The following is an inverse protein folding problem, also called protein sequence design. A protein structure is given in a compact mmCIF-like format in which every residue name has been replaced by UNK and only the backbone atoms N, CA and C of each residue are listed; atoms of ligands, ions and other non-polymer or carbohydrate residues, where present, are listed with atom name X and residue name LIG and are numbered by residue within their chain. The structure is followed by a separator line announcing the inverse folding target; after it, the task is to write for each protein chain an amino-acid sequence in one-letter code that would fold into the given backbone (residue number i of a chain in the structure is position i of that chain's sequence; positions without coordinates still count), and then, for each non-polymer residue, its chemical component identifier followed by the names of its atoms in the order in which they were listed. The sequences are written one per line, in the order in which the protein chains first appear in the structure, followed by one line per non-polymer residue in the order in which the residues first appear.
data_IF_278962724744
#
_entry.id   IF_278962724744
#
_cell.length_a   1.000
_cell.length_b   1.000
_cell.length_c   1.000
_cell.angle_alpha   90.00
_cell.angle_beta   90.00
_cell.angle_gamma   90.00
#
_symmetry.space_group_name_H-M   'P 1'
#
loop_
_entity.id
_entity.type
_entity.pdbx_description
1 polymer ?
#
# COMPACT_ATOMS: atom_id res chain seq x y z
N UNK A 1 -8.61 -27.16 0.10
CA UNK A 1 -8.59 -26.66 1.44
C UNK A 1 -9.63 -26.35 2.25
N UNK A 2 -9.45 -26.76 3.45
CA UNK A 2 -10.35 -27.03 4.31
C UNK A 2 -10.02 -25.57 5.97
N UNK A 3 -10.93 -24.72 6.02
CA UNK A 3 -11.00 -23.43 6.69
C UNK A 3 -12.24 -23.75 7.51
N UNK A 4 -12.60 -23.37 8.79
CA UNK A 4 -14.56 -23.04 9.09
C UNK A 4 -13.81 -21.28 9.61
N UNK A 5 -15.26 -21.26 9.48
CA UNK A 5 -15.68 -19.65 9.53
C UNK A 5 -16.57 -19.95 10.93
N UNK A 6 -15.78 -19.26 11.92
CA UNK A 6 -16.71 -19.58 14.03
C UNK A 6 -17.70 -18.63 13.64
N UNK A 7 -19.00 -18.99 14.08
CA UNK A 7 -20.36 -18.31 14.50
C UNK A 7 -21.32 -18.42 13.06
N UNK A 8 -20.50 -18.60 11.95
CA UNK A 8 -20.94 -18.71 10.27
C UNK A 8 -22.28 -18.20 10.44
N UNK A 9 -22.49 -17.67 9.43
CA UNK A 9 -23.75 -16.78 9.29
C UNK A 9 -23.97 -16.08 7.16
N UNK A 10 -25.04 -15.99 6.96
CA UNK A 10 -25.16 -15.59 5.60
C UNK A 10 -24.71 -14.22 5.30
N UNK A 11 -24.29 -13.41 6.66
CA UNK A 11 -23.60 -11.92 6.69
C UNK A 11 -22.20 -12.32 6.14
N UNK A 12 -21.47 -13.24 6.62
CA UNK A 12 -20.13 -13.47 6.49
C UNK A 12 -19.87 -13.69 4.90
N UNK A 13 -20.71 -14.78 4.43
CA UNK A 13 -20.80 -14.83 2.85
C UNK A 13 -20.98 -13.64 2.08
N UNK A 14 -21.63 -12.76 2.70
CA UNK A 14 -21.77 -11.00 2.01
C UNK A 14 -20.60 -10.21 1.96
N UNK A 15 -19.81 -10.70 3.17
CA UNK A 15 -18.44 -10.01 3.24
C UNK A 15 -18.00 -10.63 2.22
N UNK A 16 -17.51 -11.40 2.23
CA UNK A 16 -16.95 -12.49 1.24
C UNK A 16 -17.16 -11.94 -0.19
N UNK A 17 -18.27 -12.11 -0.48
CA UNK A 17 -18.56 -11.72 -1.81
C UNK A 17 -18.09 -9.95 -2.18
N UNK A 18 -18.18 -9.53 -1.36
CA UNK A 18 -18.19 -7.99 -1.04
C UNK A 18 -16.54 -7.67 -0.98
N UNK A 19 -15.98 -8.51 -0.94
CA UNK A 19 -14.00 -8.65 -1.05
C UNK A 19 -13.99 -8.91 -2.44
N UNK A 20 -14.26 -10.41 -2.72
CA UNK A 20 -14.10 -10.38 -4.21
C UNK A 20 -14.62 -9.31 -5.02
N UNK A 21 -16.20 -9.04 -4.93
CA UNK A 21 -16.19 -7.95 -6.00
C UNK A 21 -15.02 -6.75 -5.88
N UNK A 22 -14.35 -6.07 -5.07
CA UNK A 22 -13.51 -5.26 -4.54
C UNK A 22 -12.10 -5.38 -5.53
N UNK A 23 -12.06 -6.72 -4.98
CA UNK A 23 -10.36 -7.26 -5.37
C UNK A 23 -9.96 -8.06 -6.26
N UNK A 24 -10.70 -8.87 -7.00
CA UNK A 24 -11.19 -9.31 -8.02
C UNK A 24 -11.32 -8.87 -9.04
N UNK A 25 -10.69 -9.36 -10.73
CA UNK A 25 -10.99 -8.52 -11.53
C UNK A 25 -10.71 -9.65 -12.99
N UNK A 26 -11.39 -9.49 -14.35
CA UNK A 26 -11.46 -10.03 -14.93
C UNK A 26 -12.02 -11.63 -15.49
N UNK A 27 -12.89 -11.54 -14.05
CA UNK A 27 -13.90 -13.04 -13.39
C UNK A 27 -15.39 -12.92 -14.60
N UNK A 28 -15.50 -14.03 -15.21
CA UNK A 28 -16.76 -13.98 -15.68
C UNK A 28 -17.60 -13.63 -14.51
N UNK A 29 -18.06 -14.39 -13.84
CA UNK A 29 -19.02 -14.46 -12.42
C UNK A 29 -18.73 -14.07 -11.30
N UNK A 30 -18.76 -13.05 -10.23
CA UNK A 30 -18.83 -13.02 -8.86
C UNK A 30 -20.08 -13.56 -8.67
N UNK A 31 -20.31 -14.07 -7.52
CA UNK A 31 -21.77 -14.73 -7.10
C UNK A 31 -21.34 -15.34 -5.74
N UNK A 32 -22.53 -15.27 -5.14
CA UNK A 32 -22.90 -15.68 -3.77
C UNK A 32 -24.39 -16.63 -3.90
N UNK A 33 -24.41 -17.81 -4.03
CA UNK A 33 -25.72 -18.75 -4.34
C UNK A 33 -25.80 -19.24 -2.65
N UNK A 34 -27.03 -18.89 -1.68
CA UNK A 34 -27.68 -19.52 -0.70
C UNK A 34 -28.87 -20.52 -0.93
N UNK A 35 -28.40 -21.80 -0.28
CA UNK A 35 -29.55 -22.82 -1.47
C UNK A 35 -30.49 -23.37 0.38
N UNK A 36 -30.35 -22.52 1.30
CA UNK A 36 -30.68 -22.86 2.85
C UNK A 36 -29.76 -23.66 3.72
N UNK A 37 -28.92 -24.83 3.06
CA UNK A 37 -28.21 -25.74 3.60
C UNK A 37 -26.39 -25.69 3.40
N UNK A 38 -26.33 -25.10 2.43
CA UNK A 38 -25.14 -24.65 1.65
C UNK A 38 -24.93 -23.18 0.94
N UNK A 39 -23.97 -22.61 1.01
CA UNK A 39 -23.33 -21.59 0.45
C UNK A 39 -22.45 -21.44 -0.86
N UNK A 40 -22.43 -20.87 -1.83
CA UNK A 40 -21.09 -20.59 -2.60
C UNK A 40 -20.77 -19.61 -2.60
N UNK A 41 -19.94 -19.08 -2.76
CA UNK A 41 -19.41 -17.59 -2.41
C UNK A 41 -17.58 -17.75 -3.70
N UNK A 42 -18.08 -17.08 -4.97
CA UNK A 42 -17.13 -17.46 -5.84
C UNK A 42 -16.70 -16.40 -6.88
N UNK A 43 -15.63 -16.67 -7.38
CA UNK A 43 -14.95 -15.56 -8.57
C UNK A 43 -14.83 -15.75 -9.80
N UNK A 44 -15.18 -16.63 -10.72
CA UNK A 44 -15.09 -17.86 -11.71
C UNK A 44 -14.64 -16.48 -12.97
N UNK A 45 -13.56 -17.12 -13.20
CA UNK A 45 -13.01 -16.75 -14.83
C UNK A 45 -13.74 -17.48 -16.32
N UNK A 46 -14.15 -18.64 -15.94
CA UNK A 46 -14.89 -19.61 -16.81
C UNK A 46 -15.91 -19.49 -17.24
N UNK A 47 -16.52 -19.54 -18.34
CA UNK A 47 -18.41 -19.47 -18.48
C UNK A 47 -18.18 -21.04 -19.15
N UNK A 48 -19.02 -22.02 -18.08
CA UNK A 48 -19.22 -23.35 -19.02
C UNK A 48 -19.74 -23.42 -20.37
N UNK A 49 -20.62 -22.97 -20.43
CA UNK A 49 -22.05 -22.96 -22.04
C UNK A 49 -22.71 -22.06 -21.62
N UNK A 50 -23.18 -21.00 -22.81
CA UNK A 50 -24.28 -19.92 -22.53
C UNK A 50 -24.66 -20.39 -24.30
N UNK A 51 -26.36 -19.99 -23.94
CA UNK A 51 -26.89 -19.60 -24.66
C UNK A 51 -27.67 -18.57 -24.87
N UNK A 52 -27.76 -18.11 -26.16
CA UNK A 52 -28.65 -16.40 -26.38
C UNK A 52 -28.44 -16.80 -27.79
N UNK A 53 -30.48 -16.35 -28.50
CA UNK A 53 -30.47 -16.28 -29.66
C UNK A 53 -30.18 -17.42 -30.32
N UNK A 54 -30.09 -18.45 -29.64
CA UNK A 54 -29.97 -19.70 -30.01
C UNK A 54 -28.30 -19.51 -31.21
N UNK A 55 -27.33 -19.03 -30.27
CA UNK A 55 -26.00 -19.32 -30.24
C UNK A 55 -25.62 -19.66 -28.98
N UNK A 56 -24.72 -21.13 -28.84
CA UNK A 56 -23.96 -21.33 -28.31
C UNK A 56 -22.46 -20.86 -28.12
N UNK A 57 -21.74 -21.22 -26.91
CA UNK A 57 -20.77 -19.93 -26.62
C UNK A 57 -20.26 -20.85 -25.42
N UNK A 58 -18.94 -21.42 -25.71
CA UNK A 58 -18.03 -21.92 -24.68
C UNK A 58 -16.92 -21.32 -24.76
N UNK A 59 -16.16 -21.07 -23.15
CA UNK A 59 -14.70 -20.06 -23.46
C UNK A 59 -13.38 -21.08 -22.54
N UNK A 60 -12.67 -21.96 -23.73
CA UNK A 60 -11.94 -22.36 -23.06
C UNK A 60 -10.61 -21.60 -22.87
N UNK A 61 -10.35 -21.89 -21.28
CA UNK A 61 -8.83 -21.46 -20.30
C UNK A 61 -7.91 -21.94 -20.36
N UNK A 62 -6.78 -21.74 -20.64
CA UNK A 62 -6.09 -22.63 -19.78
C UNK A 62 -4.65 -22.04 -19.90
N UNK A 63 -3.35 -22.58 -19.44
CA UNK A 63 -2.35 -21.84 -19.33
C UNK A 63 -2.23 -20.65 -18.28
N UNK A 64 -1.22 -19.90 -17.35
CA UNK A 64 -1.63 -19.30 -16.58
C UNK A 64 0.08 -18.29 -16.06
N UNK A 65 -0.15 -17.59 -16.47
CA UNK A 65 0.66 -16.50 -15.99
C UNK A 65 0.42 -15.58 -14.53
N UNK A 66 1.73 -16.35 -13.65
CA UNK A 66 1.46 -16.14 -12.57
C UNK A 66 2.27 -14.86 -11.98
N UNK A 67 1.54 -13.40 -11.49
CA UNK A 67 2.17 -12.52 -11.22
C UNK A 67 3.54 -12.01 -10.40
N UNK A 68 4.26 -11.49 -10.38
CA UNK A 68 5.05 -11.15 -9.46
C UNK A 68 4.83 -10.30 -8.24
N UNK A 69 5.36 -10.06 -7.00
CA UNK A 69 4.59 -9.09 -6.31
C UNK A 69 4.36 -7.90 -6.24
N UNK A 70 5.47 -7.35 -7.29
CA UNK A 70 5.60 -6.29 -8.16
C UNK A 70 4.39 -6.12 -9.10
N UNK A 71 3.70 -6.67 -8.79
CA UNK A 71 3.05 -6.54 -10.45
C UNK A 71 3.28 -7.35 -11.98
N UNK A 72 2.25 -7.21 -12.89
CA UNK A 72 2.58 -7.98 -13.81
C UNK A 72 3.62 -7.17 -14.60
N UNK A 73 4.24 -7.80 -15.82
CA UNK A 73 5.40 -6.59 -16.72
C UNK A 73 5.38 -7.21 -18.13
N UNK A 74 5.49 -6.04 -19.04
CA UNK A 74 5.13 -6.80 -20.28
C UNK A 74 6.15 -7.52 -20.71
N UNK A 75 7.42 -7.33 -20.49
CA UNK A 75 8.14 -8.96 -20.71
C UNK A 75 7.85 -10.15 -19.96
N UNK A 76 7.36 -10.31 -18.82
CA UNK A 76 7.08 -11.53 -17.99
C UNK A 76 5.79 -11.87 -19.45
N UNK A 77 5.05 -11.34 -19.31
CA UNK A 77 3.85 -11.79 -20.57
C UNK A 77 4.07 -11.97 -21.72
N UNK A 78 4.99 -11.19 -22.23
CA UNK A 78 5.79 -12.08 -23.66
C UNK A 78 6.29 -13.13 -23.40
N UNK A 79 7.04 -12.93 -22.42
CA UNK A 79 7.63 -14.91 -22.15
C UNK A 79 6.60 -15.53 -22.20
N UNK A 80 5.55 -16.04 -21.33
CA UNK A 80 4.53 -16.33 -21.08
C UNK A 80 4.21 -16.72 -22.17
N UNK A 81 3.25 -16.06 -23.11
CA UNK A 81 2.92 -16.37 -24.55
C UNK A 81 3.77 -16.76 -25.69
N UNK A 82 5.40 -16.62 -25.15
CA UNK A 82 6.16 -17.66 -25.87
C UNK A 82 6.19 -19.11 -25.85
N UNK A 83 6.02 -19.54 -24.20
CA UNK A 83 5.95 -20.67 -23.53
C UNK A 83 5.05 -21.66 -24.79
N UNK A 84 5.74 -22.73 -25.16
CA UNK A 84 5.31 -24.01 -25.94
C UNK A 84 4.46 -24.55 -25.45
N UNK A 85 4.93 -25.10 -23.78
CA UNK A 85 3.85 -25.92 -23.10
C UNK A 85 2.62 -25.08 -22.98
N UNK A 86 2.83 -23.76 -22.61
CA UNK A 86 1.33 -22.90 -21.88
C UNK A 86 0.69 -22.76 -23.70
N UNK A 87 1.12 -22.76 -24.71
CA UNK A 87 0.13 -22.52 -26.06
C UNK A 87 0.19 -24.01 -26.23
N UNK A 88 0.90 -25.45 -25.98
CA UNK A 88 0.23 -26.39 -26.27
C UNK A 88 -0.79 -26.86 -25.26
N UNK A 89 -0.90 -26.34 -24.00
CA UNK A 89 -1.70 -26.77 -22.91
C UNK A 89 -3.12 -25.91 -23.63
N UNK A 90 -3.43 -24.82 -23.94
CA UNK A 90 -3.91 -24.23 -24.21
C UNK A 90 -4.85 -24.80 -25.87
N UNK A 91 -4.51 -25.08 -26.52
CA UNK A 91 -4.25 -26.38 -28.11
C UNK A 91 -5.13 -27.14 -27.56
N UNK A 92 -4.42 -28.14 -26.61
CA UNK A 92 -5.53 -29.11 -26.20
C UNK A 92 -6.79 -29.13 -25.65
N UNK A 93 -6.94 -27.65 -24.80
CA UNK A 93 -8.04 -27.49 -24.29
C UNK A 93 -9.55 -26.97 -25.43
N UNK A 94 -8.87 -26.49 -26.54
CA UNK A 94 -9.61 -25.90 -27.79
C UNK A 94 -10.30 -26.98 -28.26
N UNK A 95 -8.97 -27.94 -28.68
CA UNK A 95 -9.53 -29.10 -29.48
C UNK A 95 -10.88 -30.18 -28.83
N UNK A 96 -10.76 -30.11 -27.43
CA UNK A 96 -11.56 -31.07 -26.89
C UNK A 96 -13.09 -30.46 -26.85
N UNK A 97 -12.68 -28.79 -26.47
CA UNK A 97 -14.51 -28.14 -26.59
C UNK A 97 -14.81 -27.67 -27.78
N UNK A 98 -14.37 -28.28 -28.73
CA UNK A 98 -14.81 -27.99 -30.35
C UNK A 98 -15.52 -29.26 -30.25
N UNK A 99 -14.93 -30.86 -29.86
CA UNK A 99 -15.78 -31.88 -29.97
C UNK A 99 -16.88 -31.55 -29.41
N UNK A 100 -17.04 -31.01 -27.93
CA UNK A 100 -18.02 -30.82 -27.08
C UNK A 100 -19.29 -29.75 -27.99
N UNK A 101 -18.89 -28.83 -28.76
CA UNK A 101 -19.59 -27.83 -29.34
C UNK A 101 -19.54 -28.72 -30.82
N UNK A 102 -19.27 -29.76 -31.04
CA UNK A 102 -19.45 -30.41 -32.35
C UNK A 102 -20.69 -31.70 -31.79
N UNK A 103 -20.85 -31.67 -30.68
CA UNK A 103 -22.06 -32.32 -30.27
C UNK A 103 -22.92 -31.50 -30.08
N UNK A 104 -23.07 -30.22 -29.61
CA UNK A 104 -24.34 -29.73 -29.11
C UNK A 104 -24.82 -28.40 -30.87
N UNK A 105 -23.55 -28.46 -31.52
CA UNK A 105 -24.11 -27.16 -32.71
C UNK A 105 -24.49 -28.34 -34.12
N UNK A 106 -25.06 -28.14 -34.89
CA UNK A 106 -24.95 -29.50 -36.04
C UNK A 106 -24.37 -28.26 -37.08
N UNK A 107 -23.79 -26.99 -36.91
CA UNK A 107 -22.72 -26.57 -37.77
C UNK A 107 -21.14 -26.81 -37.19
N UNK A 108 -21.30 -27.33 -36.44
CA UNK A 108 -19.57 -27.17 -35.55
C UNK A 108 -19.33 -25.94 -34.73
N UNK A 109 -18.36 -25.79 -34.25
CA UNK A 109 -17.97 -24.48 -33.20
C UNK A 109 -16.46 -23.49 -34.34
N UNK A 110 -17.05 -22.30 -34.17
CA UNK A 110 -15.88 -21.29 -34.77
C UNK A 110 -15.26 -21.07 -33.54
N UNK A 111 -13.95 -21.10 -33.49
CA UNK A 111 -13.42 -20.40 -32.56
C UNK A 111 -12.92 -19.31 -33.27
N UNK A 112 -12.90 -18.00 -31.98
CA UNK A 112 -12.51 -16.72 -32.10
C UNK A 112 -11.53 -16.66 -30.85
N UNK A 113 -10.41 -15.79 -31.31
CA UNK A 113 -9.01 -15.14 -30.39
C UNK A 113 -7.77 -15.65 -30.60
N UNK A 114 -6.90 -16.14 -29.88
CA UNK A 114 -6.71 -16.04 -28.38
C UNK A 114 -6.95 -14.81 -27.73
N UNK A 115 -7.53 -15.12 -26.75
CA UNK A 115 -7.24 -13.54 -25.56
C UNK A 115 -6.54 -13.23 -24.47
N UNK A 116 -5.97 -12.46 -24.18
CA UNK A 116 -5.31 -12.47 -22.57
C UNK A 116 -6.51 -11.99 -21.86
N UNK A 117 -6.69 -12.61 -20.78
CA UNK A 117 -7.79 -12.63 -19.32
C UNK A 117 -6.74 -12.33 -18.39
N UNK A 118 -6.53 -11.18 -18.05
CA UNK A 118 -5.88 -10.45 -16.60
C UNK A 118 -6.62 -10.36 -15.66
N UNK A 119 -6.47 -10.95 -14.46
CA UNK A 119 -6.68 -11.17 -13.39
C UNK A 119 -6.37 -10.22 -12.26
N UNK A 120 -6.67 -10.47 -10.73
CA UNK A 120 -6.11 -9.85 -9.64
C UNK A 120 -4.68 -9.88 -10.02
N UNK A 121 -4.26 -11.17 -9.68
CA UNK A 121 -2.49 -12.19 -9.84
C UNK A 121 -2.43 -12.68 -10.30
N UNK A 122 -3.13 -12.64 -11.74
CA UNK A 122 -2.63 -14.04 -12.47
C UNK A 122 -3.09 -13.42 -13.82
N UNK A 123 -3.23 -14.10 -14.92
CA UNK A 123 -3.61 -13.93 -16.23
C UNK A 123 -3.78 -15.22 -17.27
N UNK A 124 -4.16 -15.26 -17.72
CA UNK A 124 -5.19 -17.01 -18.81
C UNK A 124 -5.00 -16.37 -20.02
N UNK A 125 -4.73 -17.31 -20.52
CA UNK A 125 -5.07 -17.18 -22.44
C UNK A 125 -6.43 -18.22 -22.23
N UNK A 126 -7.53 -17.27 -23.07
CA UNK A 126 -8.65 -17.64 -23.64
C UNK A 126 -8.41 -17.90 -25.18
N UNK A 127 -9.74 -18.64 -25.66
CA UNK A 127 -10.35 -18.76 -26.37
C UNK A 127 -12.06 -18.55 -26.60
N UNK A 128 -12.79 -18.30 -27.69
CA UNK A 128 -14.04 -18.11 -27.47
C UNK A 128 -14.50 -19.71 -28.70
N UNK A 129 -15.35 -20.66 -28.46
CA UNK A 129 -15.93 -21.53 -29.60
C UNK A 129 -17.48 -20.90 -29.34
N UNK A 130 -18.06 -20.56 -30.53
CA UNK A 130 -19.52 -20.49 -31.07
C UNK A 130 -20.19 -21.25 -31.73
N UNK A 131 -21.20 -21.55 -32.34
CA UNK A 131 -22.31 -22.56 -32.75
C UNK A 131 -23.74 -22.18 -32.51
N UNK A 132 -24.01 -22.41 -34.18
CA UNK A 132 -25.62 -22.11 -34.01
C UNK A 132 -26.16 -23.73 -32.96
N UNK A 133 -27.44 -23.49 -32.31
CA UNK A 133 -27.93 -24.49 -31.55
C UNK A 133 -29.38 -24.17 -31.56
N UNK A 134 -30.48 -25.46 -31.67
CA UNK A 134 -31.67 -25.07 -31.44
C UNK A 134 -31.90 -26.06 -30.25
N UNK A 135 -31.28 -26.83 -29.97
CA UNK A 135 -31.58 -27.81 -28.95
C UNK A 135 -31.96 -27.32 -27.36
N UNK A 136 -32.60 -28.29 -27.00
CA UNK A 136 -33.08 -28.17 -25.29
C UNK A 136 -31.56 -27.39 -24.47
N UNK A 137 -32.30 -26.97 -23.60
CA UNK A 137 -30.83 -26.33 -22.59
C UNK A 137 -30.52 -27.74 -21.34
N UNK A 138 -31.32 -28.31 -21.33
CA UNK A 138 -31.02 -29.60 -20.33
C UNK A 138 -30.39 -30.59 -21.50
N UNK A 139 -30.54 -31.06 -22.58
CA UNK A 139 -29.53 -31.30 -23.54
C UNK A 139 -28.72 -30.86 -23.63
N UNK A 140 -28.19 -30.11 -23.77
CA UNK A 140 -27.00 -28.97 -23.80
C UNK A 140 -26.34 -29.12 -22.61
N UNK A 141 -26.68 -28.94 -21.45
CA UNK A 141 -26.13 -28.66 -20.08
C UNK A 141 -25.38 -30.37 -20.12
N UNK A 142 -26.74 -31.53 -20.34
CA UNK A 142 -26.18 -33.10 -20.11
C UNK A 142 -24.69 -33.48 -21.21
N UNK A 143 -24.64 -32.96 -22.10
CA UNK A 143 -23.98 -33.81 -23.28
C UNK A 143 -22.18 -32.75 -22.91
N UNK A 144 -22.96 -31.60 -22.05
CA UNK A 144 -21.47 -31.06 -21.82
C UNK A 144 -20.97 -30.97 -20.46
N UNK A 145 -21.44 -32.15 -19.53
CA UNK A 145 -21.17 -32.11 -18.22
C UNK A 145 -19.60 -32.90 -18.25
N UNK A 146 -18.62 -32.94 -17.76
CA UNK A 146 -18.11 -31.20 -18.03
C UNK A 146 -16.86 -30.85 -18.53
N UNK A 147 -16.83 -29.60 -19.28
CA UNK A 147 -15.56 -29.21 -19.27
C UNK A 147 -14.04 -29.25 -19.24
N UNK A 148 -13.29 -29.94 -20.13
CA UNK A 148 -12.25 -30.69 -20.50
C UNK A 148 -11.02 -29.31 -19.60
N UNK A 149 -11.62 -28.22 -19.50
CA UNK A 149 -10.27 -28.01 -18.58
C UNK A 149 -10.44 -28.28 -17.05
N UNK A 150 -11.65 -28.74 -16.57
CA UNK A 150 -11.40 -28.91 -15.17
C UNK A 150 -11.89 -30.31 -14.70
N UNK A 151 -11.46 -31.29 -15.54
CA UNK A 151 -11.49 -32.85 -15.95
C UNK A 151 -10.19 -33.29 -16.84
N UNK A 152 -10.33 -32.81 -18.15
CA UNK A 152 -9.17 -33.41 -18.94
C UNK A 152 -9.27 -34.07 -20.41
N UNK A 153 -8.68 -34.78 -20.63
CA UNK A 153 -9.23 -35.30 -21.92
C UNK A 153 -8.00 -36.73 -22.37
N UNK A 154 -8.92 -37.73 -23.14
CA UNK A 154 -10.54 -37.94 -23.37
C UNK A 154 -11.39 -38.20 -22.37
N UNK A 155 -12.66 -37.12 -21.92
CA UNK A 155 -13.55 -37.02 -21.02
C UNK A 155 -13.32 -38.13 -20.27
N UNK A 156 -14.14 -38.97 -20.89
CA UNK A 156 -14.47 -40.90 -20.30
C UNK A 156 -13.10 -40.73 -19.28
N UNK A 157 -11.80 -41.36 -20.10
CA UNK A 157 -10.28 -41.41 -19.87
C UNK A 157 -10.29 -40.61 -18.67
N UNK A 158 -10.46 -38.95 -18.61
CA UNK A 158 -10.26 -38.10 -17.43
C UNK A 158 -11.11 -38.68 -16.21
N UNK A 159 -12.03 -38.93 -16.21
CA UNK A 159 -13.14 -39.02 -15.28
C UNK A 159 -12.45 -40.22 -14.33
N UNK A 160 -11.94 -41.49 -15.11
CA UNK A 160 -11.20 -42.49 -14.65
C UNK A 160 -10.19 -42.17 -13.88
N UNK A 161 -9.66 -41.57 -14.32
CA UNK A 161 -8.11 -41.08 -13.65
C UNK A 161 -8.25 -40.55 -12.55
N UNK A 162 -9.35 -39.51 -12.44
CA UNK A 162 -9.70 -38.82 -11.35
C UNK A 162 -10.50 -39.18 -10.29
N UNK A 163 -10.75 -40.74 -10.95
CA UNK A 163 -11.62 -41.89 -9.52
C UNK A 163 -10.05 -42.35 -9.12
N UNK A 164 -9.24 -42.82 -9.58
CA UNK A 164 -8.20 -43.53 -9.65
C UNK A 164 -7.34 -42.35 -8.78
N UNK A 165 -7.35 -40.98 -8.66
CA UNK A 165 -6.29 -40.43 -8.35
C UNK A 165 -6.78 -39.60 -6.95
N UNK A 166 -8.46 -39.31 -6.89
CA UNK A 166 -9.15 -38.38 -5.63
C UNK A 166 -9.90 -40.05 -5.19
N UNK A 167 -9.05 -39.57 -3.57
CA UNK A 167 -10.26 -40.65 -2.96
C UNK A 167 -11.09 -40.06 -2.22
N UNK A 168 -11.87 -38.54 -2.51
CA UNK A 168 -12.74 -38.10 -1.82
C UNK A 168 -13.20 -37.61 -3.35
N UNK A 169 -15.03 -37.51 -2.72
CA UNK A 169 -15.75 -37.22 -3.93
C UNK A 169 -15.52 -35.60 -4.26
N UNK A 170 -16.41 -35.12 -5.36
CA UNK A 170 -15.49 -33.64 -5.75
C UNK A 170 -16.49 -32.39 -5.43
N UNK A 171 -17.51 -33.12 -5.09
CA UNK A 171 -18.95 -32.47 -4.37
C UNK A 171 -19.30 -31.39 -5.71
N UNK A 172 -19.42 -30.17 -5.53
CA UNK A 172 -19.25 -29.30 -6.51
C UNK A 172 -18.29 -28.71 -7.28
N UNK A 173 -17.28 -29.18 -7.11
CA UNK A 173 -15.45 -28.85 -7.66
C UNK A 173 -16.00 -29.14 -9.28
N UNK A 174 -15.75 -28.82 -10.33
CA UNK A 174 -15.94 -28.69 -11.84
C UNK A 174 -17.28 -28.53 -12.19
N UNK A 175 -18.17 -28.55 -10.98
CA UNK A 175 -19.19 -28.28 -11.60
C UNK A 175 -19.62 -26.85 -12.44
N UNK A 176 -21.07 -26.74 -11.85
CA UNK A 176 -21.47 -25.39 -12.70
C UNK A 176 -22.73 -24.90 -12.03
N UNK A 177 -22.52 -23.41 -12.13
CA UNK A 177 -24.02 -22.97 -11.94
C UNK A 177 -25.03 -22.25 -13.04
N UNK A 178 -26.03 -22.45 -13.59
CA UNK A 178 -26.75 -22.07 -14.33
C UNK A 178 -27.81 -21.03 -13.85
N UNK A 179 -27.79 -20.68 -14.95
CA UNK A 179 -28.87 -19.37 -14.87
C UNK A 179 -30.46 -19.63 -16.16
N UNK A 180 -31.04 -20.48 -16.11
CA UNK A 180 -31.88 -20.94 -17.59
C UNK A 180 -32.73 -19.95 -17.29
N UNK A 181 -33.78 -19.44 -18.32
CA UNK A 181 -34.36 -18.08 -18.44
C UNK A 181 -35.28 -18.13 -20.08
N UNK A 182 -35.25 -17.25 -20.23
CA UNK A 182 -35.83 -16.30 -21.35
C UNK A 182 -35.07 -15.51 -21.64
N UNK A 183 -34.95 -15.11 -23.20
CA UNK A 183 -34.43 -13.37 -23.18
C UNK A 183 -35.81 -12.68 -23.35
N UNK A 184 -35.30 -11.45 -23.76
CA UNK A 184 -36.39 -10.50 -23.94
C UNK A 184 -37.35 -10.70 -25.10
N UNK A 185 -36.82 -11.49 -26.04
CA UNK A 185 -37.46 -12.21 -27.35
C UNK A 185 -38.21 -13.53 -27.13
N UNK A 186 -38.12 -13.66 -25.40
CA UNK A 186 -38.95 -14.97 -25.24
C UNK A 186 -38.38 -16.18 -25.64
N UNK A 187 -37.22 -16.00 -26.29
CA UNK A 187 -36.17 -17.22 -26.80
C UNK A 187 -35.77 -17.88 -25.47
N UNK A 188 -35.22 -19.34 -25.74
CA UNK A 188 -34.88 -19.68 -24.17
C UNK A 188 -32.88 -19.45 -24.19
N UNK A 189 -32.42 -18.84 -22.87
CA UNK A 189 -31.66 -18.60 -22.54
C UNK A 189 -31.08 -19.64 -21.58
N UNK A 190 -29.49 -19.26 -21.79
CA UNK A 190 -28.80 -20.34 -20.74
C UNK A 190 -27.57 -19.18 -20.55
N UNK A 191 -27.37 -19.13 -19.32
CA UNK A 191 -25.86 -18.37 -18.94
C UNK A 191 -25.58 -19.72 -18.03
N UNK A 192 -24.35 -20.11 -18.22
CA UNK A 192 -23.62 -21.07 -16.53
C UNK A 192 -22.42 -20.97 -16.88
N UNK A 193 -21.47 -21.10 -15.74
CA UNK A 193 -19.94 -20.65 -15.13
C UNK A 193 -19.46 -21.95 -14.08
N UNK A 194 -18.60 -22.39 -14.58
CA UNK A 194 -17.85 -23.65 -14.11
C UNK A 194 -17.18 -22.95 -12.41
N UNK A 195 -17.70 -23.99 -11.62
CA UNK A 195 -17.23 -23.78 -10.29
C UNK A 195 -16.29 -24.43 -9.86
N UNK A 196 -15.29 -23.41 -10.54
CA UNK A 196 -13.82 -23.35 -9.97
C UNK A 196 -13.94 -21.69 -9.06
N UNK A 197 -12.43 -21.10 -8.37
CA UNK A 197 -12.55 -20.02 -7.76
C UNK A 197 -13.85 -20.43 -6.77
N UNK A 198 -14.04 -21.04 -5.87
CA UNK A 198 -15.06 -20.91 -4.92
C UNK A 198 -15.46 -21.88 -3.62
N UNK A 199 -15.62 -20.92 -2.44
CA UNK A 199 -15.71 -21.49 -1.91
C UNK A 199 -17.39 -22.31 -1.86
N UNK A 200 -17.48 -23.67 -0.99
CA UNK A 200 -18.83 -24.49 -0.71
C UNK A 200 -18.37 -24.36 1.10
N UNK A 201 -19.39 -23.52 1.57
CA UNK A 201 -19.99 -23.24 2.73
C UNK A 201 -21.16 -24.11 3.35
N UNK A 202 -20.53 -25.19 4.47
CA UNK A 202 -21.63 -25.56 4.96
C UNK A 202 -22.59 -24.87 6.30
N UNK A 203 -23.73 -25.21 6.56
CA UNK A 203 -24.17 -24.92 7.58
C UNK A 203 -23.94 -24.64 9.17
N UNK A 204 -22.69 -25.15 9.62
CA UNK A 204 -21.72 -24.83 10.45
C UNK A 204 -20.44 -24.29 10.06
N UNK A 205 -20.20 -23.77 9.09
CA UNK A 205 -18.92 -22.75 8.68
C UNK A 205 -17.81 -23.72 7.90
N UNK A 206 -17.86 -24.65 7.75
CA UNK A 206 -16.82 -25.19 7.18
C UNK A 206 -16.67 -24.72 6.16
N UNK A 207 -15.34 -24.64 5.03
CA UNK A 207 -15.17 -24.11 3.88
C UNK A 207 -14.13 -25.05 3.28
N UNK A 208 -15.07 -25.48 1.84
CA UNK A 208 -14.02 -26.01 1.16
C UNK A 208 -14.10 -25.21 -0.30
N UNK A 209 -12.13 -24.99 -0.22
CA UNK A 209 -11.90 -24.55 -1.81
C UNK A 209 -11.49 -25.87 -2.28
N UNK A 210 -12.02 -26.34 -3.28
CA UNK A 210 -11.39 -27.08 -5.03
C UNK A 210 -10.55 -26.22 -5.65
N UNK A 211 -9.47 -26.61 -5.94
CA UNK A 211 -8.30 -26.11 -6.69
C UNK A 211 -7.55 -27.11 -7.67
N UNK A 212 -7.12 -27.37 -8.98
CA UNK A 212 -6.15 -27.66 -9.05
C UNK A 212 -5.49 -27.20 -10.73
N UNK A 213 -4.71 -28.26 -11.77
CA UNK A 213 -3.95 -27.33 -12.43
C UNK A 213 -4.05 -28.64 -13.51
N UNK A 214 -3.67 -27.86 -14.73
CA UNK A 214 -4.01 -29.11 -15.95
C UNK A 214 -2.74 -29.70 -16.43
N UNK A 215 -2.69 -30.96 -16.23
CA UNK A 215 -1.03 -31.60 -15.97
C UNK A 215 -1.19 -32.49 -17.73
N UNK A 216 0.02 -31.89 -18.14
CA UNK A 216 0.52 -31.88 -19.23
C UNK A 216 1.53 -32.82 -19.45
N UNK A 217 1.75 -33.48 -20.40
CA UNK A 217 3.50 -34.55 -20.64
C UNK A 217 4.59 -33.74 -20.31
N UNK A 218 4.62 -32.15 -19.94
CA UNK A 218 5.78 -31.72 -19.86
C UNK A 218 5.64 -30.74 -18.55
N UNK A 219 4.65 -31.23 -17.91
CA UNK A 219 4.23 -30.67 -16.69
C UNK A 219 4.85 -30.87 -15.17
N UNK A 220 5.46 -29.99 -14.73
CA UNK A 220 6.88 -29.75 -13.71
C UNK A 220 5.44 -29.69 -12.15
N UNK A 221 6.10 -30.71 -11.93
CA UNK A 221 5.21 -31.17 -10.22
C UNK A 221 5.33 -29.69 -9.06
N UNK A 222 5.94 -29.10 -9.29
CA UNK A 222 6.25 -28.13 -8.03
C UNK A 222 5.70 -27.13 -8.87
N UNK A 223 6.08 -26.27 -10.14
CA UNK A 223 5.19 -25.68 -10.42
C UNK A 223 3.39 -25.72 -10.25
N UNK A 224 3.10 -26.57 -11.03
CA UNK A 224 1.88 -27.09 -10.46
C UNK A 224 1.40 -27.05 -9.49
N UNK A 225 2.26 -27.76 -8.25
CA UNK A 225 1.66 -27.11 -7.14
C UNK A 225 1.71 -25.17 -6.70
N UNK A 226 2.64 -24.77 -7.43
CA UNK A 226 2.73 -23.62 -7.35
C UNK A 226 1.33 -22.46 -7.57
N UNK A 227 1.20 -22.55 -8.86
CA UNK A 227 -0.20 -22.57 -9.85
C UNK A 227 -1.23 -23.00 -9.07
N UNK A 228 -1.65 -24.08 -8.50
CA UNK A 228 -2.94 -24.24 -7.78
C UNK A 228 -2.88 -23.24 -6.09
N UNK A 229 -1.71 -22.73 -5.48
CA UNK A 229 -1.59 -21.60 -4.66
C UNK A 229 -2.20 -20.62 -4.88
N UNK A 230 -1.80 -20.24 -6.74
CA UNK A 230 -1.48 -18.97 -7.22
C UNK A 230 -3.50 -18.69 -7.16
N UNK A 231 -3.97 -19.78 -7.60
CA UNK A 231 -5.43 -20.23 -8.14
C UNK A 231 -5.80 -19.57 -6.65
N UNK A 232 -6.12 -20.76 -5.97
CA UNK A 232 -6.41 -20.23 -4.47
C UNK A 232 -6.34 -19.07 -3.58
N UNK A 233 -5.34 -18.54 -4.09
CA UNK A 233 -4.64 -17.41 -3.17
C UNK A 233 -5.58 -16.05 -3.41
N UNK A 234 -6.90 -15.55 -4.17
CA UNK A 234 -7.87 -14.90 -4.40
C UNK A 234 -8.62 -14.97 -3.36
N UNK A 235 -9.34 -16.10 -3.46
CA UNK A 235 -10.53 -16.81 -2.14
C UNK A 235 -10.01 -16.49 -1.14
N UNK A 236 -8.54 -17.61 -0.91
CA UNK A 236 -8.06 -16.88 0.49
C UNK A 236 -8.47 -15.87 1.09
N UNK A 237 -7.29 -15.03 0.53
CA UNK A 237 -7.14 -13.57 0.61
C UNK A 237 -8.33 -12.77 1.00
N UNK A 238 -9.52 -13.00 0.07
CA UNK A 238 -10.80 -12.47 0.49
C UNK A 238 -11.66 -13.03 1.64
N UNK A 239 -11.12 -14.06 2.23
CA UNK A 239 -11.81 -14.74 3.15
C UNK A 239 -10.95 -14.47 4.53
N UNK A 240 -9.44 -13.85 4.47
CA UNK A 240 -8.42 -13.83 5.62
C UNK A 240 -9.50 -12.35 5.94
N UNK A 241 -9.78 -12.41 7.53
CA UNK A 241 -10.10 -11.12 7.78
C UNK A 241 -9.58 -10.33 8.39
N UNK A 242 -8.49 -10.06 7.54
CA UNK A 242 -7.45 -8.92 7.23
C UNK A 242 -8.00 -7.62 7.15
N UNK A 243 -8.69 -6.79 7.94
CA UNK A 243 -8.52 -5.32 8.09
C UNK A 243 -6.75 -5.20 7.56
N UNK A 244 -6.43 -4.26 7.07
CA UNK A 244 -5.13 -3.96 6.44
C UNK A 244 -4.99 -3.55 7.74
N UNK A 245 -3.45 -3.90 8.76
CA UNK A 245 -3.37 -3.53 10.08
C UNK A 245 -2.59 -1.70 10.02
N UNK A 246 -3.32 -1.09 10.29
CA UNK A 246 -3.29 0.30 10.63
C UNK A 246 -2.53 0.49 11.88
N UNK A 247 -1.54 0.65 12.01
CA UNK A 247 -0.04 0.85 12.98
C UNK A 247 -0.79 2.65 13.45
N UNK A 248 -1.25 3.50 12.52
CA UNK A 248 -1.43 5.24 13.24
C UNK A 248 -1.89 5.08 14.20
N UNK A 249 -2.94 3.91 14.81
CA UNK A 249 -3.76 3.88 15.65
C UNK A 249 -3.56 3.26 16.81
N UNK A 250 -2.43 2.50 16.16
CA UNK A 250 -2.27 1.56 17.45
C UNK A 250 -1.39 2.40 19.23
N UNK A 251 -2.02 1.78 20.40
CA UNK A 251 -0.95 2.32 21.49
C UNK A 251 0.00 2.51 21.66
N UNK A 252 0.85 1.67 21.51
CA UNK A 252 2.19 1.51 21.58
C UNK A 252 3.10 2.59 20.85
N UNK A 253 2.53 2.84 19.67
CA UNK A 253 2.49 3.36 18.55
C UNK A 253 2.52 5.24 18.57
N UNK A 254 1.29 5.13 19.39
CA UNK A 254 0.54 6.34 19.98
C UNK A 254 1.65 6.98 21.01
N UNK A 255 1.66 6.02 21.81
CA UNK A 255 2.67 6.51 22.92
C UNK A 255 4.07 6.40 23.03
N UNK A 256 4.82 5.76 21.65
CA UNK A 256 6.41 6.30 21.31
C UNK A 256 6.27 7.31 20.47
N UNK A 257 5.14 7.90 19.77
CA UNK A 257 4.99 9.08 19.34
C UNK A 257 4.67 10.21 20.21
N UNK A 258 3.96 10.39 21.39
CA UNK A 258 3.99 11.01 22.10
C UNK A 258 5.15 11.04 23.30
N UNK A 259 5.92 10.04 23.51
CA UNK A 259 6.71 10.45 23.97
C UNK A 259 8.04 11.14 23.20
N UNK A 260 8.30 11.19 22.42
CA UNK A 260 9.13 12.40 21.14
C UNK A 260 8.94 13.66 21.49
N UNK A 261 7.17 14.26 22.15
CA UNK A 261 7.38 15.43 22.40
C UNK A 261 7.73 15.43 23.85
N UNK A 262 8.47 14.48 24.71
CA UNK A 262 9.17 14.99 25.87
C UNK A 262 10.38 15.82 25.65
N UNK A 263 11.06 15.60 24.70
CA UNK A 263 12.37 16.26 24.41
C UNK A 263 12.21 18.07 23.66
N UNK A 264 10.72 17.94 23.69
CA UNK A 264 10.94 19.43 22.66
C UNK A 264 10.31 20.35 23.40
N UNK A 265 10.82 21.84 23.28
CA UNK A 265 10.12 22.73 24.36
C UNK A 265 8.63 23.24 24.31
N UNK A 266 8.37 23.29 25.75
CA UNK A 266 6.51 23.18 26.10
C UNK A 266 6.21 24.69 24.98
N UNK A 267 7.41 25.47 24.75
CA UNK A 267 6.87 26.76 24.11
C UNK A 267 6.38 26.83 22.49
N UNK A 268 6.68 25.90 21.69
CA UNK A 268 6.16 25.25 20.59
C UNK A 268 4.91 24.23 20.28
N UNK A 269 4.75 23.73 21.62
CA UNK A 269 3.49 22.73 21.89
C UNK A 269 2.10 23.03 22.42
N UNK A 270 2.88 24.37 23.59
CA UNK A 270 1.32 24.71 24.32
C UNK A 270 0.86 25.94 22.72
N UNK A 271 -0.60 25.92 22.84
CA UNK A 271 -1.13 27.00 22.54
C UNK A 271 -0.65 28.52 22.43
N UNK A 272 -0.68 28.89 21.10
CA UNK A 272 -0.03 30.32 21.27
C UNK A 272 -0.70 31.52 22.13
N UNK A 273 -2.14 31.54 22.08
CA UNK A 273 -3.12 32.27 23.43
C UNK A 273 -2.11 32.08 25.01
N UNK A 274 -1.88 30.32 25.22
CA UNK A 274 -1.03 30.32 26.51
C UNK A 274 0.55 30.52 27.12
N UNK A 275 1.26 30.66 25.66
CA UNK A 275 2.48 30.87 25.64
C UNK A 275 3.18 32.58 26.58
N UNK A 276 2.27 32.73 27.49
CA UNK A 276 2.76 34.27 28.30
C UNK A 276 3.01 33.75 29.72
N UNK A 277 4.63 33.48 30.00
CA UNK A 277 5.01 33.33 31.11
C UNK A 277 4.54 35.12 32.15
N UNK A 278 4.63 34.48 33.69
CA UNK A 278 4.29 35.47 34.20
C UNK A 278 6.20 36.02 34.47
N UNK A 279 6.86 37.17 33.98
CA UNK A 279 7.73 37.54 33.85
C UNK A 279 7.41 39.00 33.73
N UNK A 280 7.56 39.60 34.95
CA UNK A 280 7.90 40.66 35.55
C UNK A 280 9.06 41.93 35.76
N UNK A 281 9.07 42.64 34.74
CA UNK A 281 9.70 43.99 34.85
C UNK A 281 10.42 43.88 33.12
N UNK A 282 9.78 42.92 32.19
CA UNK A 282 10.24 43.19 31.00
C UNK A 282 9.39 43.51 29.81
N UNK A 283 8.28 43.79 30.40
CA UNK A 283 6.96 44.39 29.84
C UNK A 283 6.86 46.00 29.19
N UNK A 284 6.92 45.64 27.92
CA UNK A 284 7.28 47.24 26.99
C UNK A 284 8.43 47.18 26.71
N UNK A 285 9.68 46.97 27.05
CA UNK A 285 10.90 46.75 26.53
C UNK A 285 11.16 47.03 25.20
N UNK A 286 12.14 47.37 24.65
CA UNK A 286 12.22 47.30 23.28
C UNK A 286 14.00 46.02 23.06
N UNK A 287 13.51 45.88 22.11
CA UNK A 287 14.67 44.57 21.88
C UNK A 287 15.44 44.55 20.58
N UNK A 288 16.42 44.91 19.86
CA UNK A 288 16.71 44.60 18.64
C UNK A 288 17.31 43.52 18.60
N UNK A 289 17.18 42.31 17.61
CA UNK A 289 17.67 40.97 17.11
C UNK A 289 18.65 41.34 15.56
N UNK A 290 19.69 41.38 16.27
CA UNK A 290 21.22 41.29 14.97
C UNK A 290 20.88 39.80 14.36
N UNK A 291 19.90 39.41 12.51
CA UNK A 291 19.86 38.46 11.82
C UNK A 291 21.85 38.00 11.52
N UNK A 292 21.84 37.08 11.72
CA UNK A 292 23.62 36.91 10.99
C UNK A 292 23.22 35.17 10.48
N UNK A 293 22.12 35.85 9.37
CA UNK A 293 22.01 34.63 8.15
C UNK A 293 21.18 33.25 8.88
N UNK A 294 20.81 33.08 10.05
CA UNK A 294 19.97 31.92 10.57
C UNK A 294 18.41 32.68 11.09
N UNK A 295 17.15 32.17 10.08
CA UNK A 295 16.39 32.52 11.36
C UNK A 295 15.85 32.20 12.26
N UNK A 296 16.53 31.19 12.80
CA UNK A 296 16.60 31.32 14.14
C UNK A 296 16.43 32.52 15.08
N UNK A 297 17.09 33.62 14.47
CA UNK A 297 16.03 34.86 15.27
C UNK A 297 14.57 35.22 15.18
N UNK A 298 14.03 34.90 14.22
CA UNK A 298 12.41 34.45 14.18
C UNK A 298 11.85 33.97 15.50
N UNK A 299 11.70 32.80 16.07
CA UNK A 299 11.94 32.10 16.93
C UNK A 299 12.55 32.52 18.40
N UNK A 300 13.60 33.46 18.64
CA UNK A 300 14.28 34.08 19.79
C UNK A 300 12.85 35.64 19.52
N UNK A 301 12.79 35.93 18.42
CA UNK A 301 11.46 37.01 18.72
C UNK A 301 10.22 37.03 18.67
N UNK A 302 9.82 35.78 18.83
CA UNK A 302 8.50 34.93 18.86
C UNK A 302 8.67 34.61 20.76
N UNK A 303 9.57 34.41 21.23
CA UNK A 303 9.64 34.11 22.46
C UNK A 303 9.76 35.60 23.40
N UNK A 304 10.95 36.23 22.46
CA UNK A 304 10.60 37.41 23.76
C UNK A 304 9.63 38.74 23.53
N UNK A 305 8.95 38.17 22.62
CA UNK A 305 7.41 39.01 22.47
C UNK A 305 6.69 38.50 23.37
N UNK A 306 6.78 37.36 23.50
CA UNK A 306 5.80 36.73 24.46
C UNK A 306 6.44 36.70 26.08
N UNK A 307 7.62 37.10 26.01
CA UNK A 307 7.79 37.84 27.72
C UNK A 307 8.04 39.16 27.95
N UNK A 308 6.66 39.82 26.60
CA UNK A 308 6.27 41.34 26.99
C UNK A 308 7.32 42.27 26.18
N UNK A 309 8.13 41.87 24.98
CA UNK A 309 8.90 42.97 24.67
C UNK A 309 8.54 43.50 23.62
N UNK A 310 8.85 44.16 23.08
CA UNK A 310 8.99 44.80 21.55
C UNK A 310 10.40 44.59 20.39
N UNK A 311 10.28 43.67 19.50
CA UNK A 311 11.25 43.23 18.95
C UNK A 311 11.06 43.52 17.56
N UNK A 312 12.16 44.25 17.41
CA UNK A 312 12.79 44.66 16.18
C UNK A 312 13.57 43.58 15.62
N UNK A 313 13.84 42.77 14.45
CA UNK A 313 14.24 42.25 13.62
C UNK A 313 15.47 42.98 12.67
N UNK A 314 16.74 42.84 12.44
CA UNK A 314 17.24 43.38 11.07
C UNK A 314 18.68 42.86 10.85
N UNK A 315 18.76 42.64 9.38
CA UNK A 315 20.21 41.75 8.74
C UNK A 315 21.38 41.96 9.78
N UNK A 316 22.15 41.47 9.54
CA UNK A 316 23.62 41.94 10.33
C UNK A 316 24.56 43.02 8.63
N UNK A 317 23.88 43.23 7.68
CA UNK A 317 24.24 44.19 6.78
C UNK A 317 23.15 45.40 6.29
N UNK A 318 22.26 45.67 7.56
CA UNK A 318 21.34 46.08 6.95
C UNK A 318 21.88 47.86 7.97
N UNK A 319 21.13 49.04 7.96
CA UNK A 319 21.57 50.19 8.67
C UNK A 319 20.90 49.48 9.98
N UNK A 320 21.60 50.02 11.34
CA UNK A 320 20.37 49.48 12.29
C UNK A 320 21.41 50.70 13.75
N UNK A 321 20.70 51.35 14.68
CA UNK A 321 21.30 52.00 15.87
C UNK A 321 20.57 51.14 16.71
N UNK A 322 21.86 51.08 17.94
CA UNK A 322 21.57 50.15 19.38
C UNK A 322 20.72 51.82 19.90
N UNK A 323 21.02 52.59 20.06
CA UNK A 323 20.47 53.19 20.68
C UNK A 323 18.71 53.82 20.91
N UNK A 324 17.77 53.23 20.40
CA UNK A 324 16.71 53.41 20.55
C UNK A 324 16.34 52.14 21.21
N UNK A 325 17.05 51.20 21.29
CA UNK A 325 16.46 49.37 22.35
C UNK A 325 16.74 49.27 23.69
N UNK A 326 16.52 48.46 24.60
CA UNK A 326 16.78 48.70 26.11
C UNK A 326 17.93 47.16 25.83
N UNK A 327 17.94 46.40 24.85
CA UNK A 327 18.01 45.08 25.07
C UNK A 327 18.61 44.79 23.56
N UNK A 328 20.10 44.43 23.12
CA UNK A 328 20.63 43.67 21.65
C UNK A 328 20.49 42.68 22.06
N UNK A 329 20.25 41.90 20.84
CA UNK A 329 20.48 40.03 20.97
C UNK A 329 21.32 39.76 19.26
N UNK A 330 22.52 39.67 19.77
CA UNK A 330 23.54 39.44 18.60
C UNK A 330 23.37 38.03 18.06
N UNK A 331 22.24 37.50 16.85
CA UNK A 331 21.84 36.39 16.39
C UNK A 331 22.56 35.42 16.11
N UNK A 332 22.26 33.87 16.12
CA UNK A 332 22.82 32.85 15.37
C UNK A 332 22.95 32.93 13.96
N UNK A 333 24.17 32.21 13.43
CA UNK A 333 24.56 32.30 12.04
C UNK A 333 25.74 31.23 11.54
N UNK A 334 25.55 30.72 10.41
CA UNK A 334 26.84 29.74 9.67
C UNK A 334 27.66 30.49 9.66
N UNK A 335 28.77 29.56 9.86
CA UNK A 335 30.62 30.44 10.00
C UNK A 335 31.78 29.64 10.49
N UNK A 336 32.62 30.03 10.05
CA UNK A 336 34.13 30.00 11.26
C UNK A 336 34.20 31.44 11.86
N UNK A 337 33.36 31.42 13.66
CA UNK A 337 33.73 32.53 14.11
C UNK A 337 35.06 33.40 14.05
N UNK A 338 36.59 32.29 13.35
CA UNK A 338 37.84 32.83 13.42
C UNK A 338 37.78 33.20 11.66
N UNK A 339 36.88 33.36 11.43
CA UNK A 339 37.34 34.09 9.81
C UNK A 339 37.13 35.54 9.74
N UNK A 340 37.66 36.18 10.61
CA UNK A 340 38.15 37.64 10.62
C UNK A 340 37.56 38.01 8.92
N UNK A 341 38.19 37.73 8.05
CA UNK A 341 38.27 38.54 6.50
C UNK A 341 36.76 38.41 6.40
N UNK A 342 35.43 37.44 6.83
CA UNK A 342 34.50 37.18 6.40
C UNK A 342 33.59 38.33 7.15
N UNK A 343 32.42 38.93 5.89
CA UNK A 343 31.86 40.53 5.82
C UNK A 343 31.09 40.76 7.43
N UNK A 344 30.23 39.01 7.45
CA UNK A 344 29.74 39.32 8.50
C UNK A 344 30.52 39.06 9.53
N UNK A 345 31.64 38.11 9.92
CA UNK A 345 32.28 38.28 11.17
C UNK A 345 32.82 39.72 11.54
N UNK A 346 33.01 40.32 10.39
CA UNK A 346 33.53 41.82 10.88
C UNK A 346 32.31 42.48 11.13
N UNK A 347 31.35 42.48 11.14
CA UNK A 347 30.09 42.94 11.13
C UNK A 347 29.70 42.72 12.50
N UNK A 348 29.44 41.31 13.10
CA UNK A 348 29.33 41.20 14.40
C UNK A 348 30.39 41.28 15.24
N UNK A 349 31.26 41.43 14.97
CA UNK A 349 32.44 41.71 15.93
C UNK A 349 32.51 43.21 16.16
N UNK A 350 32.53 43.90 15.20
CA UNK A 350 32.49 45.80 14.93
C UNK A 350 31.19 46.35 16.05
N UNK A 351 30.25 45.48 15.88
CA UNK A 351 28.71 45.31 17.10
C UNK A 351 29.14 45.16 18.40
N UNK A 352 29.87 43.95 18.77
CA UNK A 352 30.09 43.33 20.14
C UNK A 352 30.63 44.36 20.61
N UNK A 353 32.02 45.26 19.81
CA UNK A 353 33.26 45.56 20.50
C UNK A 353 32.69 47.26 20.57
N UNK A 354 31.57 47.74 19.88
CA UNK A 354 30.67 49.21 20.34
C UNK A 354 29.92 48.96 21.56
N UNK A 355 29.12 47.35 21.65
CA UNK A 355 28.21 47.21 22.54
C UNK A 355 29.03 47.02 24.02
N UNK A 356 30.62 46.35 24.05
CA UNK A 356 31.16 46.44 24.98
C UNK A 356 31.62 48.15 25.57
N UNK A 357 32.87 48.78 24.67
CA UNK A 357 32.84 49.98 25.24
C UNK A 357 31.18 50.81 25.29
N UNK A 358 30.72 50.78 24.91
CA UNK A 358 29.09 51.53 25.52
C UNK A 358 28.38 50.86 26.94
N UNK A 359 28.83 49.55 27.28
CA UNK A 359 29.00 49.11 28.59
C UNK A 359 27.26 48.44 28.19
N UNK A 360 26.39 48.61 27.30
CA UNK A 360 25.24 48.37 26.62
C UNK A 360 24.83 46.93 27.20
N UNK A 361 23.27 46.80 27.59
CA UNK A 361 23.03 45.58 27.64
C UNK A 361 22.84 44.51 26.39
N UNK A 362 23.46 43.83 26.11
CA UNK A 362 23.17 42.71 25.29
C UNK A 362 23.62 40.89 25.72
N UNK A 363 22.71 40.25 24.64
CA UNK A 363 22.61 39.16 24.73
C UNK A 363 23.35 38.64 23.29
N UNK A 364 24.31 37.32 23.14
CA UNK A 364 24.73 36.69 22.49
C UNK A 364 24.94 35.93 21.89
N UNK A 365 24.28 35.28 20.65
CA UNK A 365 23.23 33.93 20.64
C UNK A 365 24.30 33.07 20.01
N UNK A 366 25.20 31.87 19.95
CA UNK A 366 26.01 30.91 18.91
C UNK A 366 26.59 31.39 18.37
N UNK A 367 26.65 31.49 17.13
CA UNK A 367 28.43 32.11 16.02
C UNK A 367 28.34 33.52 16.94
N UNK A 368 27.24 34.37 17.22
CA UNK A 368 28.01 35.88 17.85
C UNK A 368 28.89 35.59 19.37
N UNK A 369 27.48 34.62 20.38
CA UNK A 369 28.86 34.36 21.38
C UNK A 369 29.97 34.23 21.26
N UNK A 370 30.71 32.85 20.02
CA UNK A 370 31.97 32.50 19.59
C UNK A 370 32.28 33.75 19.57
N UNK A 371 32.43 34.69 18.81
CA UNK A 371 32.67 36.11 18.24
C UNK A 371 33.15 36.87 19.62
N UNK A 372 31.76 37.21 20.51
CA UNK A 372 32.09 37.30 21.65
C UNK A 372 33.38 37.03 22.45
N UNK A 373 33.48 35.37 22.95
CA UNK A 373 34.49 35.21 23.68
C UNK A 373 35.36 35.25 22.99
N UNK A 374 36.16 35.35 21.51
CA UNK A 374 37.40 35.41 20.58
C UNK A 374 37.55 37.15 21.14
N UNK A 375 36.39 38.18 21.32
CA UNK A 375 36.77 39.36 21.43
C UNK A 375 37.33 39.14 23.00
N UNK A 376 36.64 38.82 24.06
CA UNK A 376 37.22 38.54 25.00
C UNK A 376 38.49 38.09 25.42
N UNK A 377 39.52 36.90 24.47
CA UNK A 377 40.51 36.66 24.56
C UNK A 377 40.38 35.08 24.56
N UNK A 378 39.21 34.23 24.66
CA UNK A 378 39.01 33.33 24.80
C UNK A 378 39.23 32.22 23.86
N UNK A 379 39.73 31.27 23.82
CA UNK A 379 39.84 30.12 22.70
C UNK A 379 39.27 29.35 22.53
N UNK A 380 38.97 29.51 20.90
CA UNK A 380 37.68 28.44 20.61
C UNK A 380 38.43 27.34 19.23
N UNK A 381 37.95 26.29 19.65
CA UNK A 381 38.91 24.98 18.85
C UNK A 381 36.87 24.30 18.19
N UNK A 382 37.26 23.91 16.65
CA UNK A 382 36.85 22.96 15.99
C UNK A 382 36.77 21.71 16.85
N UNK A 383 35.34 21.02 16.91
CA UNK A 383 35.26 20.26 17.64
C UNK A 383 35.11 18.86 17.02
N UNK A 384 36.01 17.74 16.86
CA UNK A 384 35.71 16.32 16.06
C UNK A 384 34.66 15.70 15.99
N UNK A 385 33.42 15.98 16.61
CA UNK A 385 32.05 16.08 16.84
C UNK A 385 31.46 17.27 16.89
N UNK A 386 30.55 17.70 15.21
CA UNK A 386 29.61 18.67 16.01
C UNK A 386 28.22 18.04 16.91
N UNK A 387 28.36 19.09 17.74
CA UNK A 387 26.85 19.49 18.20
C UNK A 387 26.19 20.12 17.04
N UNK A 388 25.50 19.27 16.31
CA UNK A 388 24.68 19.74 15.00
C UNK A 388 23.77 18.82 14.98
N UNK A 389 22.41 20.24 15.59
CA UNK A 389 20.83 19.59 16.34
C UNK A 389 20.84 18.15 17.71
N UNK A 390 21.67 18.38 18.38
CA UNK A 390 21.54 17.81 19.57
C UNK A 390 21.55 18.58 20.69
N UNK A 391 20.68 17.25 21.93
CA UNK A 391 20.11 18.02 22.83
C UNK A 391 21.34 17.33 23.97
N UNK A 392 21.53 18.62 24.79
CA UNK A 392 22.54 18.04 26.21
C UNK A 392 21.84 18.79 27.34
N UNK A 393 22.20 17.95 28.38
CA UNK A 393 22.05 18.67 29.42
C UNK A 393 23.10 19.15 30.02
N UNK A 394 23.42 20.30 30.66
CA UNK A 394 24.45 21.13 31.08
C UNK A 394 24.11 21.80 32.46
N UNK A 395 25.40 22.22 33.12
CA UNK A 395 25.58 22.93 34.29
C UNK A 395 25.49 24.68 33.86
N UNK A 396 24.43 25.28 33.68
CA UNK A 396 24.13 26.79 33.05
C UNK A 396 24.17 27.49 34.33
N UNK A 397 25.12 28.18 35.01
CA UNK A 397 25.40 28.95 36.41
C UNK A 397 25.28 28.07 37.46
N UNK A 398 24.86 26.91 37.74
CA UNK A 398 24.27 26.06 38.86
C UNK A 398 23.07 25.70 38.83
N UNK A 399 22.60 25.76 37.80
CA UNK A 399 21.76 25.00 37.36
C UNK A 399 21.10 24.45 36.07
N UNK A 400 20.69 22.81 36.28
CA UNK A 400 20.88 21.77 35.42
C UNK A 400 19.93 22.57 34.43
N UNK A 401 20.01 22.65 33.20
CA UNK A 401 19.34 22.78 31.86
C UNK A 401 19.40 21.85 30.94
N UNK A 402 18.30 21.43 30.00
CA UNK A 402 18.28 20.84 28.83
C UNK A 402 18.11 21.56 27.58
N UNK A 403 19.45 21.67 26.51
CA UNK A 403 19.57 22.51 25.28
C UNK A 403 19.69 22.43 23.92
N UNK A 404 19.31 22.80 23.34
CA UNK A 404 19.63 22.27 22.10
C UNK A 404 21.18 22.93 21.33
N UNK A 405 21.75 22.63 20.93
CA UNK A 405 23.17 22.80 20.55
C UNK A 405 23.31 22.71 19.08
N UNK A 406 23.49 23.28 18.02
CA UNK A 406 23.68 23.68 16.49
C UNK A 406 25.15 24.83 16.63
N UNK A 407 26.10 24.24 16.89
CA UNK A 407 27.30 24.49 16.51
C UNK A 407 28.75 23.63 16.20
N UNK A 408 29.79 24.27 15.48
CA UNK A 408 30.73 23.40 15.09
C UNK A 408 32.24 23.24 15.87
N UNK A 409 31.84 24.94 16.58
CA UNK A 409 33.22 25.35 16.71
C UNK A 409 32.53 25.53 19.19
N UNK A 410 33.49 25.09 19.87
CA UNK A 410 33.45 25.91 21.17
C UNK A 410 34.42 25.88 21.68
N UNK A 411 34.35 26.40 23.06
CA UNK A 411 35.70 26.64 23.74
C UNK A 411 36.28 24.84 24.66
N UNK A 412 37.24 25.02 24.98
CA UNK A 412 37.53 23.67 25.74
C UNK A 412 36.75 23.27 27.11
#
# INVERSE_FOLDING_TARGET
LGSEISGYSLRDALVFFRRLLVREQGVYWTFVIHTGDRTFVGATPERHISVSGGTAVMNPISGTYRYPPAGPTLEGVTEFLADRKETDELYMVVDEELKMMAGVCEGGGRVLGPYLKEMARLAHTEYFIEGRTDRDVREILHETLFAPTVTGSPQESAVRIIRKYEPEGRGYYSGLAALIGRDVGGERSLDSAILIRTADIDTHGRVRIGVGATLVRHSDPLSEVAETRAKASGLLSALENGRAQRYGTHPDVCAALRQRNNGIARFWLDESASRRPAVTGLEGLSALIIDAEDTFTAMIGLQLRSLGLNVTVRHFDDPYAFGDHDLVVMGPGPGDPRAADAPKIRSLRSAIDCLLAEQRPFVAVCLSHQVLSLALGLDLIRRDVPNQGVQLEIDLFGSRERVGFYNTFSHL
#
